data_IF_971955550441
#
_entry.id   IF_971955550441
#
_cell.length_a   1.000
_cell.length_b   1.000
_cell.length_c   1.000
_cell.angle_alpha   90.00
_cell.angle_beta   90.00
_cell.angle_gamma   90.00
#
_symmetry.space_group_name_H-M   'P 1'
#
loop_
_entity.id
_entity.type
_entity.pdbx_description
1 polymer ?
#
# COMPACT_ATOMS: atom_id res chain seq x y z
N UNK A 1 -9.46 36.76 4.55
CA UNK A 1 -8.18 37.36 3.75
C UNK A 1 -7.10 37.48 4.93
N UNK A 2 -6.01 36.98 3.75
CA UNK A 2 -4.79 36.91 3.64
C UNK A 2 -3.89 36.34 4.72
N UNK A 3 -3.65 35.08 4.63
CA UNK A 3 -2.39 34.14 3.50
C UNK A 3 -1.06 34.67 4.05
N UNK A 4 -0.38 34.06 5.04
CA UNK A 4 0.75 34.00 4.77
C UNK A 4 1.49 32.08 4.76
N UNK A 5 1.33 32.09 3.56
CA UNK A 5 2.20 31.26 3.31
C UNK A 5 3.88 31.27 2.95
N UNK A 6 4.82 30.20 3.95
CA UNK A 6 6.28 30.39 4.07
C UNK A 6 6.58 29.34 2.66
N UNK A 7 6.97 29.87 1.56
CA UNK A 7 7.74 29.19 0.32
C UNK A 7 9.70 29.02 0.64
N UNK A 8 9.44 28.21 0.80
CA UNK A 8 11.20 27.93 0.79
C UNK A 8 11.33 26.68 -0.50
N UNK A 9 12.19 27.45 -1.77
CA UNK A 9 12.28 27.15 -2.70
C UNK A 9 13.64 26.58 -2.94
N UNK A 10 14.22 25.35 -3.07
CA UNK A 10 15.26 24.48 -3.15
C UNK A 10 14.85 23.79 -4.34
N UNK A 11 15.45 23.72 -5.28
CA UNK A 11 15.56 23.06 -6.60
C UNK A 11 16.01 21.77 -6.80
N UNK A 12 15.18 20.56 -7.44
CA UNK A 12 16.06 19.62 -8.02
C UNK A 12 15.19 18.15 -7.89
N UNK A 13 13.64 17.85 -8.25
CA UNK A 13 13.20 16.92 -8.60
C UNK A 13 13.54 15.94 -7.81
N UNK A 14 12.84 15.23 -6.80
CA UNK A 14 11.44 13.96 -7.32
C UNK A 14 10.29 13.67 -6.56
N UNK A 15 8.86 14.10 -7.37
CA UNK A 15 8.14 14.11 -6.97
C UNK A 15 8.07 13.77 -5.46
N UNK A 16 7.17 14.93 -4.66
CA UNK A 16 6.55 14.32 -3.83
C UNK A 16 5.00 14.10 -3.88
N UNK A 17 5.00 13.12 -4.22
CA UNK A 17 3.76 12.34 -4.54
C UNK A 17 2.71 13.01 -3.20
N UNK A 18 2.07 13.82 -3.55
CA UNK A 18 0.99 14.50 -3.16
C UNK A 18 0.17 13.10 -2.60
N UNK A 19 0.24 13.21 -0.81
CA UNK A 19 -0.55 11.91 -0.29
C UNK A 19 -2.28 12.57 -0.91
N UNK A 20 -2.71 11.68 -1.44
CA UNK A 20 -3.96 11.67 -1.83
C UNK A 20 -5.22 11.32 -0.93
N UNK A 21 -5.00 11.84 0.37
CA UNK A 21 -5.74 11.13 1.72
C UNK A 21 -7.01 11.52 1.63
N UNK A 22 -7.37 11.94 0.92
CA UNK A 22 -8.78 12.15 0.06
C UNK A 22 -9.62 11.04 -1.13
N UNK A 23 -10.49 10.26 -0.93
CA UNK A 23 -11.31 9.63 -1.83
C UNK A 23 -12.57 10.70 -2.38
N UNK A 24 -12.29 10.71 -3.36
CA UNK A 24 -13.28 11.56 -4.36
C UNK A 24 -14.55 10.12 -4.61
N UNK A 25 -15.94 11.27 -5.59
CA UNK A 25 -17.04 10.08 -5.43
C UNK A 25 -17.07 9.44 -6.76
N UNK A 26 -16.04 10.13 -7.40
CA UNK A 26 -15.54 8.92 -8.84
C UNK A 26 -14.72 7.93 -8.64
N UNK A 27 -13.76 8.03 -7.68
CA UNK A 27 -12.69 6.63 -7.11
C UNK A 27 -13.88 5.82 -6.14
N UNK A 28 -14.72 6.60 -5.57
CA UNK A 28 -15.76 5.32 -4.47
C UNK A 28 -16.83 4.80 -5.18
N UNK A 29 -17.03 5.60 -7.05
CA UNK A 29 -18.08 4.41 -7.97
C UNK A 29 -17.54 3.13 -8.50
N UNK A 30 -15.96 3.72 -8.76
CA UNK A 30 -15.38 2.98 -9.74
C UNK A 30 -15.21 1.76 -8.92
N UNK A 31 -14.84 1.61 -7.56
CA UNK A 31 -14.39 0.82 -6.13
C UNK A 31 -15.55 -0.03 -6.30
N UNK A 32 -16.86 0.40 -6.46
CA UNK A 32 -18.30 -0.15 -6.15
C UNK A 32 -18.82 -0.83 -7.60
N UNK A 33 -18.38 -0.40 -8.23
CA UNK A 33 -18.37 -1.12 -9.67
C UNK A 33 -17.75 -2.40 -9.54
N UNK A 34 -16.76 -2.30 -10.02
CA UNK A 34 -15.36 -3.10 -10.17
C UNK A 34 -15.61 -4.39 -8.96
N UNK A 35 -16.20 -4.47 -7.65
CA UNK A 35 -16.07 -5.34 -6.36
C UNK A 35 -17.62 -5.91 -6.90
N UNK A 36 -19.07 -5.53 -7.30
CA UNK A 36 -19.93 -5.59 -7.24
C UNK A 36 -19.88 -6.43 -8.74
N UNK A 37 -18.95 -6.18 -9.45
CA UNK A 37 -19.01 -7.40 -10.77
C UNK A 37 -18.31 -8.67 -10.18
N UNK A 38 -16.89 -8.27 -9.73
CA UNK A 38 -16.41 -9.84 -9.27
C UNK A 38 -17.18 -10.55 -8.24
N UNK A 39 -18.48 -9.61 -7.45
CA UNK A 39 -19.38 -10.32 -6.71
C UNK A 39 -20.27 -11.41 -7.36
N UNK A 40 -20.67 -10.74 -8.34
CA UNK A 40 -21.25 -11.55 -9.49
C UNK A 40 -20.51 -12.50 -10.25
N UNK A 41 -19.89 -12.32 -10.82
CA UNK A 41 -18.63 -13.09 -11.32
C UNK A 41 -17.79 -14.32 -10.61
N UNK A 42 -17.82 -14.19 -8.95
CA UNK A 42 -17.71 -15.01 -7.93
C UNK A 42 -16.31 -15.10 -8.29
N UNK A 43 -15.32 -13.87 -8.17
CA UNK A 43 -14.00 -14.06 -8.15
C UNK A 43 -14.07 -13.34 -6.76
N UNK A 44 -12.66 -12.87 -5.92
CA UNK A 44 -12.69 -12.50 -4.81
C UNK A 44 -12.53 -10.81 -4.67
N UNK A 45 -12.91 -10.28 -3.59
CA UNK A 45 -12.72 -8.87 -3.41
C UNK A 45 -11.60 -8.21 -3.34
N UNK A 46 -10.36 -9.51 -2.61
CA UNK A 46 -8.88 -9.19 -2.83
C UNK A 46 -8.50 -8.88 -4.54
N UNK A 47 -9.20 -9.48 -5.17
CA UNK A 47 -8.44 -9.51 -6.72
C UNK A 47 -9.27 -8.43 -7.65
N UNK A 48 -10.99 -7.61 -6.77
CA UNK A 48 -10.98 -6.40 -7.15
C UNK A 48 -10.25 -5.49 -6.75
N UNK A 49 -9.71 -5.20 -5.35
CA UNK A 49 -8.98 -4.46 -4.73
C UNK A 49 -7.47 -4.21 -5.39
N UNK A 50 -6.92 -5.14 -6.04
CA UNK A 50 -5.95 -5.16 -6.96
C UNK A 50 -6.38 -4.19 -7.89
N UNK A 51 -7.53 -4.82 -8.66
CA UNK A 51 -7.24 -4.65 -9.89
C UNK A 51 -7.91 -2.83 -10.08
N UNK A 52 -8.18 -2.27 -8.83
CA UNK A 52 -8.81 -1.11 -8.71
C UNK A 52 -7.89 -0.23 -8.46
N UNK A 53 -6.90 -0.88 -7.30
CA UNK A 53 -5.69 -0.10 -6.99
C UNK A 53 -4.86 0.30 -7.90
N UNK A 54 -4.67 -0.72 -8.73
CA UNK A 54 -3.87 -0.49 -10.23
C UNK A 54 -4.25 0.95 -11.01
N UNK A 55 -5.73 0.98 -11.27
CA UNK A 55 -6.43 1.91 -12.13
C UNK A 55 -6.40 3.30 -10.85
N UNK A 56 -6.61 3.58 -9.73
CA UNK A 56 -6.49 4.38 -8.89
C UNK A 56 -5.14 4.75 -8.70
N UNK A 57 -3.94 4.59 -8.82
CA UNK A 57 -2.93 4.30 -8.02
C UNK A 57 -2.98 4.23 -6.69
N UNK A 58 -3.27 3.36 -6.02
CA UNK A 58 -3.61 2.84 -4.77
C UNK A 58 -3.52 1.39 -4.22
N UNK A 59 -2.69 1.57 -3.37
CA UNK A 59 -2.70 0.19 -2.50
C UNK A 59 -3.87 -0.91 -2.46
N UNK A 60 -3.77 -1.94 -2.58
CA UNK A 60 -5.27 -2.65 -2.30
C UNK A 60 -5.77 -2.57 -0.83
N UNK A 61 -4.93 -2.54 0.23
CA UNK A 61 -5.55 -2.49 1.53
C UNK A 61 -6.12 -1.21 1.60
N UNK A 62 -5.82 0.29 1.18
CA UNK A 62 -6.63 1.41 0.96
C UNK A 62 -7.60 1.48 0.44
N UNK A 63 -7.91 0.62 -0.41
CA UNK A 63 -9.23 0.18 -1.01
C UNK A 63 -10.20 -0.71 -0.79
N UNK A 64 -9.24 -1.30 0.11
CA UNK A 64 -10.40 -2.78 1.13
C UNK A 64 -10.80 -1.30 2.65
N UNK A 65 -9.72 -0.56 2.63
CA UNK A 65 -10.01 0.35 4.30
C UNK A 65 -11.64 1.02 3.40
N UNK A 66 -11.65 1.63 2.48
CA UNK A 66 -12.43 2.41 1.68
C UNK A 66 -13.48 1.95 1.64
N UNK A 67 -13.49 0.91 1.27
CA UNK A 67 -14.50 -0.40 0.83
C UNK A 67 -15.50 -0.65 2.37
N UNK A 68 -14.45 -0.89 3.13
CA UNK A 68 -15.34 -1.41 4.57
C UNK A 68 -15.58 -0.55 4.97
N UNK A 69 -15.47 0.59 5.60
CA UNK A 69 -15.53 1.71 6.04
C UNK A 69 -17.13 2.08 5.95
N UNK A 70 -17.12 2.83 4.58
CA UNK A 70 -18.09 3.53 3.88
C UNK A 70 -18.90 2.69 2.52
N UNK A 71 -18.56 2.23 1.42
CA UNK A 71 -18.99 1.80 0.18
C UNK A 71 -19.90 0.72 0.52
N UNK A 72 -19.64 -0.05 1.51
CA UNK A 72 -20.16 -1.54 1.61
C UNK A 72 -21.43 -1.13 2.62
N UNK A 73 -21.43 -0.20 3.17
CA UNK A 73 -22.67 0.32 3.96
C UNK A 73 -23.99 1.11 2.46
N UNK A 74 -23.19 1.66 2.17
CA UNK A 74 -23.98 2.33 1.16
C UNK A 74 -24.36 1.58 -0.26
N UNK A 75 -23.73 0.81 -0.29
CA UNK A 75 -24.16 -0.58 -1.61
C UNK A 75 -24.67 -1.77 -0.69
N UNK A 76 -25.31 -1.85 0.31
CA UNK A 76 -25.71 -3.31 0.53
C UNK A 76 -26.54 -4.21 0.09
N UNK A 77 -27.71 -3.41 -0.71
CA UNK A 77 -29.10 -3.40 -1.46
C UNK A 77 -28.11 -3.92 -2.73
N UNK A 78 -27.36 -3.54 -3.61
CA UNK A 78 -26.46 -4.27 -4.00
C UNK A 78 -25.68 -5.42 -4.34
N UNK A 79 -25.01 -5.46 -3.23
CA UNK A 79 -24.74 -6.36 -2.66
C UNK A 79 -25.25 -7.93 -2.80
N UNK A 80 -26.26 -7.64 -2.29
CA UNK A 80 -26.98 -8.53 -1.60
C UNK A 80 -27.64 -9.41 -2.59
N UNK A 81 -28.22 -8.52 -3.95
CA UNK A 81 -28.55 -8.56 -5.85
C UNK A 81 -27.37 -9.00 -6.42
N UNK A 82 -26.30 -9.12 -6.17
CA UNK A 82 -24.93 -9.31 -6.71
C UNK A 82 -24.63 -10.76 -6.41
N UNK A 83 -24.70 -11.37 -5.04
CA UNK A 83 -24.83 -12.40 -4.27
C UNK A 83 -25.74 -13.09 -4.87
N UNK A 84 -27.21 -12.98 -5.00
CA UNK A 84 -27.91 -13.20 -5.48
C UNK A 84 -28.05 -13.75 -6.72
N UNK A 85 -27.49 -13.10 -7.49
CA UNK A 85 -27.22 -12.89 -8.81
C UNK A 85 -25.92 -14.33 -9.31
N UNK A 86 -24.74 -14.16 -8.25
CA UNK A 86 -23.90 -15.26 -8.33
C UNK A 86 -24.66 -16.08 -7.83
N UNK A 87 -25.65 -16.65 -6.69
CA UNK A 87 -26.12 -17.99 -7.01
C UNK A 87 -27.07 -18.45 -7.79
N UNK A 88 -27.51 -17.75 -8.75
CA UNK A 88 -28.80 -18.30 -9.46
C UNK A 88 -27.85 -18.94 -10.83
N UNK A 89 -26.86 -17.98 -11.13
CA UNK A 89 -25.62 -18.17 -12.06
C UNK A 89 -25.06 -19.76 -11.57
N UNK A 90 -24.93 -20.00 -10.58
CA UNK A 90 -24.23 -21.06 -10.33
C UNK A 90 -24.98 -22.36 -10.38
N UNK A 91 -26.40 -21.87 -9.29
CA UNK A 91 -27.76 -22.68 -9.98
C UNK A 91 -27.18 -23.62 -11.23
N UNK A 92 -27.56 -22.82 -12.50
CA UNK A 92 -27.34 -23.16 -14.09
C UNK A 92 -26.27 -23.73 -14.56
N UNK A 93 -25.63 -23.74 -13.63
CA UNK A 93 -24.14 -24.31 -14.07
C UNK A 93 -24.19 -25.72 -13.27
N UNK A 94 -25.16 -25.92 -12.39
CA UNK A 94 -25.35 -27.53 -11.87
C UNK A 94 -26.35 -27.84 -12.62
N UNK A 95 -26.97 -27.57 -13.32
CA UNK A 95 -28.26 -28.43 -13.66
C UNK A 95 -27.59 -28.64 -15.55
N UNK A 96 -26.36 -28.79 -15.55
CA UNK A 96 -25.75 -29.71 -16.93
C UNK A 96 -25.09 -31.17 -15.89
N UNK A 97 -25.66 -31.46 -14.01
CA UNK A 97 -25.56 -32.80 -13.97
C UNK A 97 -26.90 -33.57 -14.09
N UNK A 98 -26.76 -34.40 -15.35
CA UNK A 98 -27.77 -35.51 -15.47
C UNK A 98 -28.11 -35.62 -14.14
N UNK A 99 -29.92 -35.82 -14.22
CA UNK A 99 -30.44 -36.87 -12.89
C UNK A 99 -30.19 -37.93 -13.44
N UNK A 100 -29.37 -38.73 -12.07
CA UNK A 100 -29.63 -40.05 -12.01
C UNK A 100 -30.78 -40.25 -11.00
N UNK A 101 -32.12 -41.14 -11.31
CA UNK A 101 -32.70 -41.93 -10.59
C UNK A 101 -32.21 -42.28 -9.05
N UNK A 102 -33.01 -41.77 -8.04
CA UNK A 102 -32.12 -42.92 -7.25
C UNK A 102 -32.96 -44.18 -7.30
N UNK A 103 -32.13 -45.47 -6.95
CA UNK A 103 -32.40 -46.53 -6.95
C UNK A 103 -32.56 -46.67 -5.14
N UNK A 104 -33.68 -47.27 -4.51
CA UNK A 104 -34.26 -47.65 -3.34
C UNK A 104 -33.05 -48.37 -2.96
N UNK A 105 -32.19 -48.23 -1.74
CA UNK A 105 -31.36 -48.98 -1.05
C UNK A 105 -31.63 -50.55 -0.85
N UNK A 106 -31.82 -51.07 -0.99
CA UNK A 106 -31.75 -52.86 -0.15
C UNK A 106 -30.26 -52.54 0.39
N UNK A 107 -30.55 -52.44 1.72
CA UNK A 107 -29.30 -52.86 2.79
C UNK A 107 -28.46 -54.68 2.77
N UNK A 108 -27.41 -54.58 2.10
CA UNK A 108 -26.80 -55.90 1.93
C UNK A 108 -25.74 -55.38 2.61
N UNK A 109 -25.45 -56.05 4.05
CA UNK A 109 -23.95 -56.15 4.73
C UNK A 109 -22.76 -56.74 3.52
N UNK A 110 -21.83 -55.26 3.73
CA UNK A 110 -20.48 -56.46 2.77
C UNK A 110 -19.28 -56.25 3.65
N UNK A 111 -18.70 -56.06 4.87
CA UNK A 111 -17.91 -55.76 5.30
C UNK A 111 -16.27 -55.87 5.00
N UNK A 112 -15.83 -55.78 3.43
CA UNK A 112 -15.03 -56.15 2.77
C UNK A 112 -14.52 -54.48 2.07
N UNK A 113 -15.38 -53.96 2.04
CA UNK A 113 -15.49 -52.34 1.74
C UNK A 113 -15.25 -51.24 2.13
N UNK A 114 -14.75 -51.44 3.33
CA UNK A 114 -14.18 -50.08 4.50
C UNK A 114 -12.73 -49.82 4.38
N UNK A 115 -12.27 -51.44 4.62
CA UNK A 115 -10.65 -51.68 4.34
C UNK A 115 -9.94 -51.05 2.93
N UNK A 116 -10.63 -51.32 1.89
CA UNK A 116 -10.50 -50.49 0.71
C UNK A 116 -10.44 -49.00 0.42
N UNK A 117 -11.53 -48.76 1.46
CA UNK A 117 -11.63 -47.45 0.99
C UNK A 117 -10.83 -46.52 1.93
N UNK A 118 -10.26 -47.06 3.03
CA UNK A 118 -9.86 -46.28 4.22
C UNK A 118 -8.66 -46.72 3.68
N UNK A 119 -7.68 -47.63 2.63
CA UNK A 119 -6.96 -48.04 1.86
C UNK A 119 -6.12 -46.78 0.70
N UNK A 120 -7.45 -46.39 -0.06
CA UNK A 120 -7.79 -45.66 -0.98
C UNK A 120 -7.75 -43.97 -0.38
N UNK A 121 -8.42 -43.83 1.08
CA UNK A 121 -8.28 -42.55 1.58
C UNK A 121 -6.53 -42.32 2.24
N UNK A 122 -6.04 -43.57 3.02
CA UNK A 122 -4.41 -43.48 3.36
C UNK A 122 -3.49 -43.36 1.87
N UNK A 123 -3.92 -43.85 0.82
CA UNK A 123 -3.05 -43.21 -0.47
C UNK A 123 -3.31 -41.81 -0.90
N UNK A 124 -4.34 -41.02 -0.84
CA UNK A 124 -4.68 -39.78 -1.09
C UNK A 124 -3.90 -38.62 -0.11
N UNK A 125 -3.77 -39.53 1.75
CA UNK A 125 -2.68 -38.50 2.47
C UNK A 125 -1.86 -38.49 2.08
N UNK A 126 -1.09 -39.79 2.07
CA UNK A 126 0.18 -39.73 1.59
C UNK A 126 0.69 -38.77 0.23
N UNK A 127 -0.23 -38.97 -0.76
CA UNK A 127 0.17 -38.11 -1.74
C UNK A 127 -0.13 -36.25 -1.83
N UNK A 128 -1.21 -36.23 -0.61
CA UNK A 128 -0.94 -34.73 0.19
C UNK A 128 0.53 -34.22 0.89
N UNK A 129 0.93 -35.20 1.79
CA UNK A 129 2.14 -35.11 2.73
C UNK A 129 3.61 -34.74 1.67
N UNK A 130 3.36 -35.62 0.41
CA UNK A 130 4.26 -35.75 -0.16
C UNK A 130 4.20 -34.18 -0.85
N UNK A 131 2.66 -33.89 -1.31
CA UNK A 131 2.93 -32.21 -1.92
C UNK A 131 3.06 -30.94 -0.93
N UNK A 132 2.52 -31.15 0.17
CA UNK A 132 3.26 -30.87 1.24
C UNK A 132 4.83 -30.65 1.50
N UNK A 133 5.37 -31.39 1.68
CA UNK A 133 6.56 -32.07 2.15
C UNK A 133 7.98 -31.59 1.02
N UNK A 134 7.11 -30.98 -0.75
CA UNK A 134 7.52 -30.64 -2.04
C UNK A 134 7.50 -28.64 -1.58
N UNK A 135 6.05 -28.57 -1.63
CA UNK A 135 5.67 -27.16 -0.87
C UNK A 135 6.76 -26.24 -0.31
N UNK A 136 6.61 -27.24 1.36
CA UNK A 136 7.82 -26.79 2.69
C UNK A 136 8.96 -26.64 1.78
N UNK A 137 9.78 -27.56 1.07
CA UNK A 137 10.88 -27.34 0.41
C UNK A 137 11.15 -26.21 -0.39
N UNK A 138 9.69 -26.06 -1.07
CA UNK A 138 10.16 -24.49 -2.00
C UNK A 138 10.17 -23.53 -0.97
N UNK A 139 9.72 -23.33 0.10
CA UNK A 139 9.27 -22.12 0.99
C UNK A 139 10.85 -22.03 1.78
N UNK A 140 11.50 -22.63 1.58
CA UNK A 140 13.01 -23.07 2.48
C UNK A 140 14.31 -21.70 1.78
N UNK A 141 13.75 -21.62 0.19
CA UNK A 141 14.33 -20.46 -0.33
C UNK A 141 13.94 -18.96 0.32
N UNK A 142 12.63 -19.12 0.10
CA UNK A 142 11.39 -17.73 0.83
C UNK A 142 12.28 -17.27 2.03
N UNK A 143 12.36 -18.51 2.63
CA UNK A 143 12.99 -18.13 4.10
C UNK A 143 14.57 -16.98 3.66
N UNK A 144 15.31 -17.67 3.29
CA UNK A 144 16.67 -17.11 3.38
C UNK A 144 16.46 -15.90 2.59
N UNK A 145 15.59 -15.70 1.02
CA UNK A 145 15.00 -14.48 0.92
C UNK A 145 14.61 -13.45 1.72
N UNK A 146 13.44 -13.53 2.56
CA UNK A 146 13.06 -12.79 3.67
C UNK A 146 14.08 -12.13 5.26
N UNK A 147 15.20 -13.44 5.09
CA UNK A 147 16.09 -13.35 5.53
C UNK A 147 17.12 -11.88 5.41
N UNK A 148 17.64 -12.23 4.00
CA UNK A 148 18.25 -11.30 3.06
C UNK A 148 17.14 -9.93 2.97
N UNK A 149 16.66 -9.77 2.82
CA UNK A 149 15.86 -8.67 2.64
C UNK A 149 15.60 -7.90 3.79
N UNK A 150 15.32 -8.48 5.52
CA UNK A 150 15.74 -7.87 6.02
C UNK A 150 16.64 -7.39 6.45
N UNK A 151 17.91 -7.86 6.94
CA UNK A 151 19.32 -7.87 6.47
C UNK A 151 19.61 -6.29 5.74
N UNK A 152 18.84 -6.03 4.84
CA UNK A 152 19.21 -4.93 4.09
C UNK A 152 18.47 -3.58 3.99
N UNK A 153 17.47 -4.08 4.68
CA UNK A 153 16.46 -3.31 4.93
C UNK A 153 17.20 -2.64 6.61
N UNK A 154 17.60 -3.13 6.93
CA UNK A 154 18.67 -2.91 8.67
C UNK A 154 19.66 -1.69 8.01
N UNK A 155 20.20 -2.59 7.27
CA UNK A 155 21.47 -1.90 6.68
C UNK A 155 21.36 -0.11 6.04
N UNK A 156 19.87 -0.44 4.91
CA UNK A 156 19.18 0.52 4.83
C UNK A 156 18.70 1.57 5.51
N UNK A 157 18.35 1.15 6.88
CA UNK A 157 18.11 2.44 7.93
C UNK A 157 19.11 2.70 8.40
N UNK A 158 20.12 1.85 8.67
CA UNK A 158 20.97 2.66 9.29
C UNK A 158 22.29 3.73 8.67
N UNK A 159 21.89 3.90 7.14
CA UNK A 159 22.82 4.78 6.26
C UNK A 159 21.80 5.74 6.38
N UNK A 160 20.45 5.47 6.42
CA UNK A 160 19.97 6.40 5.87
C UNK A 160 19.41 7.36 7.33
N UNK A 161 19.70 6.47 9.11
CA UNK A 161 20.01 7.66 9.74
C UNK A 161 20.97 8.85 10.02
N UNK A 162 22.71 7.78 9.65
CA UNK A 162 24.05 8.52 9.25
C UNK A 162 23.63 8.96 8.25
N UNK A 163 23.16 9.52 6.86
CA UNK A 163 23.00 10.48 5.53
C UNK A 163 21.94 11.81 6.67
N UNK A 164 21.31 11.27 7.49
CA UNK A 164 20.02 12.33 8.06
C UNK A 164 21.32 12.90 9.21
N UNK A 165 21.59 12.29 9.92
CA UNK A 165 22.53 13.09 11.14
C UNK A 165 23.61 14.38 10.52
N UNK A 166 24.14 13.38 9.23
CA UNK A 166 25.25 14.19 8.46
C UNK A 166 24.64 15.44 8.00
N UNK A 167 23.27 15.65 7.15
CA UNK A 167 22.47 16.98 6.75
C UNK A 167 21.98 17.80 7.74
N UNK A 168 22.04 16.98 8.95
CA UNK A 168 21.60 17.77 10.02
C UNK A 168 22.60 18.49 10.60
N UNK A 169 24.40 17.85 10.62
CA UNK A 169 25.39 18.80 11.03
C UNK A 169 25.75 19.85 10.24
N UNK A 170 25.90 19.38 8.69
CA UNK A 170 26.14 20.15 7.31
C UNK A 170 25.13 21.36 7.44
N UNK A 171 23.94 21.15 7.67
CA UNK A 171 22.89 22.27 8.01
C UNK A 171 23.28 23.24 9.23
N UNK A 172 23.70 23.01 10.57
CA UNK A 172 24.16 23.67 11.35
C UNK A 172 25.52 24.08 11.57
N UNK A 173 26.43 24.00 10.56
CA UNK A 173 27.43 24.39 9.92
C UNK A 173 27.11 25.90 8.81
N UNK A 174 26.09 25.38 7.88
CA UNK A 174 25.76 26.45 7.07
C UNK A 174 25.00 27.92 7.70
N UNK A 175 24.45 27.14 8.96
CA UNK A 175 23.57 28.37 9.82
C UNK A 175 24.74 29.47 10.12
N UNK A 176 25.95 28.17 10.97
CA UNK A 176 26.95 29.57 11.79
C UNK A 176 27.56 30.24 10.57
N UNK A 177 27.80 29.78 9.81
CA UNK A 177 28.26 30.29 8.27
C UNK A 177 27.64 31.70 7.90
N UNK A 178 25.80 31.59 7.65
CA UNK A 178 25.40 32.20 7.62
C UNK A 178 25.10 33.55 8.45
N UNK A 179 25.14 33.07 9.46
CA UNK A 179 24.91 34.08 10.67
C UNK A 179 26.15 34.91 10.82
N UNK A 180 27.66 34.40 10.82
CA UNK A 180 28.87 34.94 10.53
C UNK A 180 29.17 36.23 9.11
N UNK A 181 28.66 35.19 8.18
CA UNK A 181 28.64 36.88 6.97
C UNK A 181 27.18 37.45 7.22
N UNK A 182 26.20 37.31 7.69
CA UNK A 182 25.04 38.39 8.22
C UNK A 182 25.96 39.72 9.48
N UNK A 183 26.78 39.03 10.26
CA UNK A 183 27.54 39.81 11.37
C UNK A 183 28.58 41.00 10.39
N UNK A 184 29.24 39.70 9.61
CA UNK A 184 30.50 41.04 8.50
C UNK A 184 30.04 42.12 7.67
N UNK A 185 28.69 41.40 6.87
CA UNK A 185 27.66 42.47 6.27
C UNK A 185 27.39 43.67 7.20
N UNK A 186 27.02 43.64 8.90
CA UNK A 186 26.61 44.41 9.82
C UNK A 186 27.42 45.46 10.12
N UNK A 187 28.87 44.55 9.76
CA UNK A 187 29.82 45.33 10.41
C UNK A 187 30.55 46.90 9.18
N UNK A 188 30.83 46.41 8.27
CA UNK A 188 30.93 47.03 6.93
C UNK A 188 29.90 48.37 6.73
N UNK A 189 28.29 47.91 7.02
CA UNK A 189 27.88 48.86 6.35
C UNK A 189 27.68 49.77 7.73
N UNK A 190 28.04 49.67 9.28
CA UNK A 190 28.44 50.69 10.38
C UNK A 190 29.62 51.18 10.27
N UNK A 191 30.26 50.63 9.47
CA UNK A 191 31.80 51.50 9.22
C UNK A 191 31.45 52.43 7.89
N UNK A 192 30.70 52.17 6.79
CA UNK A 192 29.84 52.68 6.01
C UNK A 192 29.27 54.31 6.43
N UNK A 193 28.45 53.79 7.51
CA UNK A 193 27.15 54.73 8.03
C UNK A 193 28.21 55.70 8.81
N UNK A 194 29.24 55.17 9.59
CA UNK A 194 30.42 56.37 10.38
C UNK A 194 31.44 57.75 9.05
N UNK A 195 31.16 56.84 8.31
CA UNK A 195 32.40 57.40 7.22
C UNK A 195 31.78 58.56 6.42
N UNK A 196 30.23 58.35 5.98
CA UNK A 196 29.28 59.64 5.77
C UNK A 196 28.98 60.87 6.33
N UNK A 197 28.96 61.07 7.70
CA UNK A 197 29.19 62.24 8.53
C UNK A 197 30.75 62.78 9.14
N UNK A 198 31.87 62.18 8.85
CA UNK A 198 33.32 62.92 8.46
C UNK A 198 33.09 63.69 7.24
N UNK A 199 32.82 63.06 6.44
CA UNK A 199 32.76 64.08 5.26
C UNK A 199 31.72 65.19 4.80
N UNK A 200 30.93 65.66 5.62
CA UNK A 200 30.10 66.72 5.68
C UNK A 200 30.28 67.57 6.63
N UNK A 201 30.95 67.07 7.86
CA UNK A 201 31.77 67.95 8.92
C UNK A 201 32.69 68.92 8.39
N UNK A 202 34.03 67.91 7.52
CA UNK A 202 35.25 68.44 6.83
C UNK A 202 34.89 69.47 5.68
N UNK A 203 33.43 69.49 4.86
CA UNK A 203 32.95 70.54 4.25
C UNK A 203 32.71 71.36 4.60
N UNK A 204 31.86 71.46 5.74
CA UNK A 204 31.62 72.84 6.49
C UNK A 204 32.69 73.24 7.07
N UNK A 205 33.96 73.45 7.06
CA UNK A 205 35.30 74.20 7.86
C UNK A 205 36.19 74.57 6.58
N UNK A 206 35.91 74.22 5.37
CA UNK A 206 36.35 75.10 4.50
C UNK A 206 35.72 76.27 4.13
#
# INVERSE_FOLDING_TARGET
>A
MHIYVIRLNLGGIRLTAMRQDAWTQDEDLLLAEVTLKHIREGSTQLLAFEEVGEKLSRTPAACGFRWNSLIRKQYDTAISLAKKQRKERNKGKSSKKEKWNEPEVYVSQNEATDSYRSSAFIDKVILFLQDLKLKNAENAPLGEENHSLRQQLLDLESRHAELQDSLERLNKEYSIVCEDYKALIGIMDRARKRREPQELETMQQK
#
